data_IF_379997219681
#
_entry.id   IF_379997219681
#
_cell.length_a   1.000
_cell.length_b   1.000
_cell.length_c   1.000
_cell.angle_alpha   90.00
_cell.angle_beta   90.00
_cell.angle_gamma   90.00
#
_symmetry.space_group_name_H-M   'P 1'
#
loop_
_entity.id
_entity.type
_entity.pdbx_description
1 polymer ?
#
# COMPACT_ATOMS: atom_id res chain seq x y z
N UNK A 1 28.28 35.15 -28.21
CA UNK A 1 27.80 36.42 -27.83
C UNK A 1 26.05 36.86 -29.01
N UNK A 2 24.81 36.17 -28.06
CA UNK A 2 23.97 36.59 -29.06
C UNK A 2 23.26 37.76 -29.29
N UNK A 3 22.70 37.99 -30.90
CA UNK A 3 22.14 39.24 -31.12
C UNK A 3 21.19 39.57 -30.03
N UNK A 4 20.93 41.25 -30.02
CA UNK A 4 19.57 41.70 -29.47
C UNK A 4 18.61 41.14 -29.84
N UNK A 5 18.16 41.04 -31.46
CA UNK A 5 17.55 40.81 -32.24
C UNK A 5 16.95 38.89 -31.92
N UNK A 6 17.82 38.35 -31.44
CA UNK A 6 17.65 37.06 -31.13
C UNK A 6 17.16 36.84 -29.48
N UNK A 7 17.60 37.50 -28.97
CA UNK A 7 16.88 37.79 -27.34
C UNK A 7 15.31 37.97 -27.21
N UNK A 8 15.43 39.15 -28.36
CA UNK A 8 14.02 39.92 -28.25
C UNK A 8 13.03 38.23 -28.68
N UNK A 9 13.35 37.96 -29.85
CA UNK A 9 12.55 36.68 -30.03
C UNK A 9 12.51 34.97 -29.30
N UNK A 10 13.63 35.37 -27.88
CA UNK A 10 13.56 34.41 -27.26
C UNK A 10 12.51 34.44 -26.33
N UNK A 11 12.62 36.06 -25.81
CA UNK A 11 11.38 36.18 -24.41
C UNK A 11 9.71 36.32 -25.16
N UNK A 12 9.63 36.63 -26.65
CA UNK A 12 8.46 36.26 -27.04
C UNK A 12 7.91 34.76 -27.18
N UNK A 13 9.10 33.74 -27.40
CA UNK A 13 8.56 32.57 -27.32
C UNK A 13 8.74 31.80 -25.74
N UNK A 14 8.99 32.57 -25.25
CA UNK A 14 9.01 32.26 -23.43
C UNK A 14 7.50 32.12 -23.15
N UNK A 15 7.14 33.67 -23.50
CA UNK A 15 5.52 34.09 -23.08
C UNK A 15 4.46 32.75 -23.44
N UNK A 16 4.72 32.60 -24.72
CA UNK A 16 3.22 31.50 -26.03
C UNK A 16 4.05 30.43 -25.22
N UNK A 17 5.08 29.87 -24.46
CA UNK A 17 5.21 28.71 -23.73
C UNK A 17 4.11 28.79 -21.99
N UNK A 18 4.37 29.64 -21.47
CA UNK A 18 3.54 30.04 -20.62
C UNK A 18 1.95 30.45 -20.86
N UNK A 19 1.55 30.77 -22.26
CA UNK A 19 0.17 30.85 -22.41
C UNK A 19 -0.27 29.29 -22.96
N UNK A 20 0.68 28.63 -23.13
CA UNK A 20 0.22 27.05 -23.49
C UNK A 20 0.28 26.03 -22.31
N UNK A 21 0.94 26.56 -21.46
CA UNK A 21 0.95 25.55 -20.54
C UNK A 21 -0.08 26.05 -19.50
N UNK A 22 -0.18 27.75 -19.29
CA UNK A 22 -1.48 28.21 -18.51
C UNK A 22 -2.81 27.29 -19.14
N UNK A 23 -3.09 27.93 -20.58
CA UNK A 23 -4.55 26.73 -20.84
C UNK A 23 -4.29 25.08 -21.39
N UNK A 24 -3.64 24.77 -21.30
CA UNK A 24 -3.48 23.22 -21.20
C UNK A 24 -3.08 22.41 -20.17
N UNK A 25 -2.39 23.05 -19.25
CA UNK A 25 -2.39 22.60 -18.14
C UNK A 25 -0.40 21.67 -18.07
N UNK A 26 0.22 20.81 -17.29
CA UNK A 26 1.42 20.27 -17.23
C UNK A 26 1.53 19.70 -18.57
N UNK A 27 2.79 19.87 -19.43
CA UNK A 27 3.37 19.58 -20.53
C UNK A 27 4.70 19.17 -21.02
N UNK A 28 4.51 18.30 -21.66
CA UNK A 28 6.07 17.63 -21.85
C UNK A 28 7.00 18.22 -22.85
N UNK A 29 7.72 18.45 -23.24
CA UNK A 29 8.61 18.89 -24.21
C UNK A 29 8.54 18.49 -25.47
N UNK A 30 8.18 17.46 -26.05
CA UNK A 30 7.33 17.40 -26.95
C UNK A 30 6.28 18.03 -27.58
N UNK A 31 5.41 18.05 -26.47
CA UNK A 31 4.27 18.56 -26.63
C UNK A 31 4.45 20.41 -27.02
N UNK A 32 5.14 20.78 -26.22
CA UNK A 32 5.49 21.90 -26.46
C UNK A 32 6.30 22.15 -27.66
N UNK A 33 6.93 20.90 -28.05
CA UNK A 33 7.79 21.40 -29.23
C UNK A 33 6.78 21.57 -30.60
N UNK A 34 5.60 20.59 -30.97
CA UNK A 34 4.56 20.67 -31.20
C UNK A 34 3.84 21.42 -32.08
N UNK A 35 3.76 22.40 -30.80
CA UNK A 35 2.65 23.40 -30.80
C UNK A 35 3.61 25.12 -31.10
N UNK A 36 4.96 24.88 -30.94
CA UNK A 36 5.85 25.85 -30.84
C UNK A 36 6.38 25.74 -32.31
N UNK A 37 6.31 24.61 -32.92
CA UNK A 37 6.85 24.17 -34.44
C UNK A 37 8.37 24.38 -34.14
N UNK A 38 9.03 24.37 -33.19
CA UNK A 38 10.00 24.36 -32.68
C UNK A 38 11.19 22.90 -32.48
N UNK A 39 12.32 22.95 -32.78
CA UNK A 39 13.11 21.77 -32.35
C UNK A 39 12.68 21.04 -30.79
N UNK A 40 13.20 19.80 -30.10
CA UNK A 40 12.66 19.54 -28.73
C UNK A 40 14.14 19.95 -28.04
N UNK A 41 15.18 20.21 -28.81
CA UNK A 41 16.31 20.62 -28.00
C UNK A 41 16.57 22.34 -27.98
N UNK A 42 15.67 23.30 -28.98
CA UNK A 42 15.49 24.18 -28.12
C UNK A 42 14.72 24.38 -27.13
N UNK A 43 13.39 24.11 -27.32
CA UNK A 43 12.50 24.06 -26.41
C UNK A 43 12.88 23.39 -25.05
N UNK A 44 13.59 22.50 -24.73
CA UNK A 44 13.68 22.02 -23.58
C UNK A 44 15.10 22.82 -23.31
N UNK A 45 15.69 23.94 -23.82
CA UNK A 45 16.56 24.82 -23.58
C UNK A 45 16.09 26.17 -22.56
N UNK A 46 15.04 26.16 -23.82
CA UNK A 46 14.32 27.61 -23.35
C UNK A 46 13.47 27.12 -21.63
N UNK A 47 12.43 26.34 -22.06
CA UNK A 47 12.49 25.49 -20.32
C UNK A 47 13.11 25.58 -19.47
N UNK A 48 14.11 24.85 -19.47
CA UNK A 48 15.61 25.17 -18.45
C UNK A 48 15.47 26.38 -18.12
N UNK A 49 15.39 27.62 -18.95
CA UNK A 49 15.60 29.25 -18.85
C UNK A 49 14.56 29.54 -18.09
N UNK A 50 13.56 28.88 -18.48
CA UNK A 50 12.04 29.19 -17.24
C UNK A 50 11.78 28.62 -16.31
N UNK A 51 12.74 27.66 -16.37
CA UNK A 51 12.44 26.97 -14.51
C UNK A 51 13.35 27.39 -13.79
N UNK A 52 14.49 27.68 -14.30
CA UNK A 52 15.86 28.72 -13.41
C UNK A 52 15.39 30.00 -13.29
N UNK A 53 14.18 30.50 -13.79
CA UNK A 53 13.67 31.74 -13.66
C UNK A 53 12.58 31.61 -12.71
N UNK A 54 11.81 30.40 -12.50
CA UNK A 54 11.02 30.42 -10.90
C UNK A 54 9.93 30.24 -12.05
N UNK A 55 9.65 30.83 -13.11
CA UNK A 55 8.50 30.37 -13.83
C UNK A 55 7.86 29.62 -14.48
N UNK A 56 7.93 28.12 -14.10
CA UNK A 56 7.81 26.84 -14.21
C UNK A 56 7.86 26.44 -13.37
N UNK A 57 7.19 25.16 -12.71
CA UNK A 57 7.74 24.06 -12.42
C UNK A 57 8.31 22.51 -12.69
N UNK A 58 9.19 21.94 -12.08
CA UNK A 58 9.56 20.76 -12.50
C UNK A 58 8.64 19.65 -11.99
N UNK A 59 8.18 18.55 -12.76
CA UNK A 59 6.90 17.46 -11.98
C UNK A 59 8.43 16.27 -11.64
N UNK A 60 8.47 15.55 -10.70
CA UNK A 60 9.28 14.51 -10.55
C UNK A 60 8.53 13.49 -11.24
N UNK A 61 7.71 13.14 -11.61
CA UNK A 61 7.15 12.23 -12.16
C UNK A 61 7.50 12.64 -13.77
N UNK A 62 7.84 11.04 -14.64
CA UNK A 62 8.08 11.34 -15.58
C UNK A 62 7.43 10.28 -16.90
N UNK A 63 7.00 10.71 -17.88
CA UNK A 63 6.04 9.88 -19.14
C UNK A 63 6.72 9.90 -19.87
N UNK A 64 6.85 8.72 -20.31
CA UNK A 64 8.09 8.32 -21.36
C UNK A 64 9.64 8.90 -21.24
N UNK A 65 10.18 8.73 -20.01
CA UNK A 65 11.33 9.50 -19.14
C UNK A 65 11.53 10.79 -19.26
N UNK A 66 10.46 11.50 -19.99
CA UNK A 66 10.46 13.33 -19.57
C UNK A 66 9.62 13.57 -18.59
N UNK A 67 10.61 14.10 -18.08
CA UNK A 67 9.05 15.66 -16.86
C UNK A 67 8.20 16.28 -17.55
N UNK A 68 7.39 16.44 -16.33
CA UNK A 68 6.17 17.18 -17.28
C UNK A 68 6.65 18.90 -16.73
N UNK A 69 5.68 20.01 -17.24
CA UNK A 69 6.18 21.58 -16.74
C UNK A 69 4.80 21.71 -16.24
N UNK A 70 4.82 22.77 -15.47
CA UNK A 70 3.44 23.23 -15.00
C UNK A 70 3.65 24.21 -14.26
N UNK A 71 3.04 25.45 -14.85
CA UNK A 71 2.92 26.77 -13.62
C UNK A 71 2.01 26.40 -12.27
N UNK A 72 2.61 26.83 -11.44
CA UNK A 72 2.59 26.92 -9.44
C UNK A 72 0.48 27.45 -9.66
N UNK A 73 -0.19 26.27 -8.52
CA UNK A 73 -1.35 26.10 -8.90
C UNK A 73 -1.99 25.36 -9.96
N UNK A 74 -1.18 25.03 -10.53
CA UNK A 74 -1.72 23.38 -11.75
C UNK A 74 -1.14 22.21 -11.25
N UNK A 75 -0.98 22.17 -9.71
CA UNK A 75 -0.76 20.65 -9.34
C UNK A 75 -1.97 19.46 -9.63
N UNK A 76 -3.07 20.24 -9.35
CA UNK A 76 -4.50 19.50 -9.31
C UNK A 76 -4.34 18.53 -10.99
N UNK A 77 -3.86 18.85 -11.37
CA UNK A 77 -4.25 18.68 -13.08
C UNK A 77 -2.65 17.70 -13.24
N UNK A 78 -1.71 17.52 -12.54
CA UNK A 78 -0.96 16.48 -12.31
C UNK A 78 -1.90 14.86 -12.21
N UNK A 79 -3.19 15.00 -11.34
CA UNK A 79 -3.89 13.85 -11.61
C UNK A 79 -4.37 13.26 -12.51
N UNK A 80 -4.10 13.88 -13.22
CA UNK A 80 -4.80 13.45 -14.98
C UNK A 80 -3.10 12.46 -15.95
N UNK A 81 -2.52 12.75 -15.28
CA UNK A 81 -1.45 12.09 -15.65
C UNK A 81 -0.67 10.87 -14.79
N UNK A 82 -1.60 10.68 -13.49
CA UNK A 82 -1.00 9.50 -12.70
C UNK A 82 -1.40 8.20 -12.76
N UNK A 83 -2.32 7.90 -14.07
CA UNK A 83 -2.51 6.49 -14.95
C UNK A 83 -1.14 6.34 -15.98
N UNK A 84 -0.04 7.14 -15.97
CA UNK A 84 1.45 6.61 -16.28
C UNK A 84 2.40 6.03 -15.28
N UNK A 85 1.88 6.58 -13.97
CA UNK A 85 2.85 5.62 -12.61
C UNK A 85 2.39 4.29 -12.95
N UNK A 86 4.05 3.34 -12.58
CA UNK A 86 3.83 2.39 -12.17
C UNK A 86 2.60 1.62 -11.53
N UNK A 87 2.36 0.27 -11.79
CA UNK A 87 1.03 0.11 -11.05
C UNK A 87 1.08 -0.09 -9.56
N UNK A 88 2.30 0.09 -8.88
CA UNK A 88 2.42 -0.24 -6.99
C UNK A 88 2.58 1.45 -6.67
N UNK A 89 3.04 2.39 -7.65
CA UNK A 89 2.84 3.98 -7.34
C UNK A 89 1.20 4.28 -7.35
N UNK A 90 0.79 4.05 -9.04
CA UNK A 90 -0.70 3.75 -9.29
C UNK A 90 -1.83 3.57 -7.63
N UNK A 91 -2.13 2.36 -7.27
CA UNK A 91 -2.30 1.48 -6.21
C UNK A 91 -1.91 2.52 -5.20
N UNK A 92 -1.13 3.03 -4.85
CA UNK A 92 -0.43 3.97 -3.63
C UNK A 92 -1.14 5.12 -3.87
N UNK A 93 -1.77 5.75 -5.06
CA UNK A 93 -2.29 7.02 -5.31
C UNK A 93 -3.48 7.08 -4.98
N UNK A 94 -4.03 6.06 -5.42
CA UNK A 94 -5.26 5.82 -5.36
C UNK A 94 -5.79 5.91 -3.76
N UNK A 95 -4.86 4.72 -3.18
CA UNK A 95 -4.87 4.88 -1.52
C UNK A 95 -4.60 6.06 -0.89
N UNK A 96 -3.96 6.75 -1.47
CA UNK A 96 -3.38 8.29 -0.67
C UNK A 96 -5.01 9.39 -1.43
N UNK A 97 -5.33 9.45 -1.90
CA UNK A 97 -6.57 9.70 -2.67
C UNK A 97 -8.08 9.61 -2.08
N UNK A 98 -7.93 8.78 -1.53
CA UNK A 98 -9.04 8.09 -1.29
C UNK A 98 -8.97 8.47 0.44
N UNK A 99 -7.75 8.20 0.99
CA UNK A 99 -7.28 7.89 2.56
C UNK A 99 -7.50 9.76 2.86
N UNK A 100 -6.57 10.72 2.31
CA UNK A 100 -6.03 11.62 2.12
C UNK A 100 -5.11 11.89 3.28
N UNK A 101 -4.76 10.74 3.75
CA UNK A 101 -3.34 11.26 5.08
C UNK A 101 -3.05 9.46 4.55
N UNK A 102 -1.73 8.89 5.30
CA UNK A 102 -1.14 7.80 5.21
C UNK A 102 -0.26 7.92 5.99
N UNK A 103 0.22 7.12 7.48
CA UNK A 103 1.26 6.87 8.06
C UNK A 103 2.03 5.61 7.49
N UNK A 104 3.13 5.95 7.38
CA UNK A 104 4.85 5.70 7.21
C UNK A 104 4.48 4.25 7.70
N UNK A 105 4.74 4.37 9.39
CA UNK A 105 4.74 3.23 9.58
C UNK A 105 3.46 1.75 9.75
N UNK A 106 2.49 2.52 9.18
CA UNK A 106 1.02 1.59 8.89
C UNK A 106 1.15 0.89 7.44
N UNK A 107 1.34 1.63 6.79
CA UNK A 107 1.28 1.42 5.15
C UNK A 107 2.39 0.11 5.15
N UNK A 108 1.97 -0.28 3.55
CA UNK A 108 3.20 -1.78 3.53
C UNK A 108 4.05 -1.16 2.92
N UNK A 109 5.59 -1.83 3.03
CA UNK A 109 6.97 -1.29 2.81
C UNK A 109 6.90 -1.15 1.21
N UNK A 110 6.36 -1.96 0.53
CA UNK A 110 5.90 -1.51 -1.15
C UNK A 110 5.31 -0.05 -1.53
N UNK A 111 4.27 -0.07 -0.77
CA UNK A 111 3.63 1.57 -0.66
C UNK A 111 4.59 2.88 -0.27
N UNK A 112 5.26 2.83 1.45
CA UNK A 112 6.11 3.20 1.65
C UNK A 112 7.31 3.63 0.59
N UNK A 113 7.31 3.11 0.05
CA UNK A 113 8.42 2.86 -1.29
C UNK A 113 7.90 4.36 -2.59
N UNK A 114 6.82 3.54 -2.84
CA UNK A 114 6.37 4.10 -3.38
C UNK A 114 5.77 6.01 -3.05
N UNK A 115 5.24 6.22 -2.05
CA UNK A 115 4.94 7.37 -1.38
C UNK A 115 6.15 8.42 -1.60
N UNK A 116 7.66 8.05 -1.50
CA UNK A 116 8.66 8.36 -1.58
C UNK A 116 9.37 8.55 -2.94
N UNK A 117 8.54 7.61 -3.83
CA UNK A 117 8.91 8.27 -5.33
C UNK A 117 8.20 9.13 -5.86
N UNK A 118 6.51 9.44 -5.56
CA UNK A 118 5.41 10.51 -6.19
C UNK A 118 5.20 11.19 -5.79
N UNK A 119 5.97 11.85 -4.84
CA UNK A 119 6.56 13.59 -4.54
C UNK A 119 5.39 14.41 -4.68
N UNK A 120 5.26 14.22 -6.38
CA UNK A 120 4.22 15.63 -6.79
C UNK A 120 2.73 15.26 -5.86
N UNK A 121 2.56 14.14 -5.57
CA UNK A 121 1.46 13.59 -5.05
C UNK A 121 1.28 13.32 -3.31
N UNK A 122 2.44 13.05 -2.96
CA UNK A 122 2.26 12.54 -1.42
C UNK A 122 3.47 13.68 -1.05
N UNK A 123 2.86 14.07 0.04
CA UNK A 123 3.98 15.53 0.64
C UNK A 123 4.00 14.98 1.92
N UNK A 124 5.34 14.54 2.69
CA UNK A 124 5.43 14.34 4.22
C UNK A 124 5.30 15.48 4.93
N UNK A 125 4.71 14.94 6.23
CA UNK A 125 4.46 15.91 7.02
C UNK A 125 5.42 14.94 8.16
N UNK A 126 5.69 15.72 8.89
CA UNK A 126 6.92 14.73 10.05
C UNK A 126 5.85 15.92 11.53
N UNK A 127 5.30 14.62 12.53
CA UNK A 127 4.97 15.15 13.44
C UNK A 127 5.61 14.56 14.85
N UNK A 128 5.97 15.56 15.63
CA UNK A 128 6.72 14.78 17.05
C UNK A 128 5.30 14.83 17.65
N UNK A 129 5.25 13.82 18.70
CA UNK A 129 4.92 13.62 19.91
C UNK A 129 6.10 13.20 20.90
N UNK A 130 5.40 13.13 22.21
CA UNK A 130 6.23 13.63 23.63
C UNK A 130 7.12 12.25 23.55
N UNK A 131 7.05 10.89 22.69
CA UNK A 131 8.36 10.08 22.92
C UNK A 131 8.61 9.66 21.46
N UNK A 132 8.21 10.41 20.65
CA UNK A 132 8.12 9.58 19.18
C UNK A 132 8.46 10.75 17.82
N UNK A 133 9.16 10.82 16.95
CA UNK A 133 8.81 11.55 16.03
C UNK A 133 7.97 10.48 14.61
N UNK A 134 7.37 10.76 14.50
CA UNK A 134 5.93 9.96 12.73
C UNK A 134 5.99 10.70 11.99
N UNK A 135 6.01 10.16 10.16
CA UNK A 135 5.94 10.92 9.12
C UNK A 135 4.32 9.79 8.82
N UNK A 136 3.63 11.38 8.56
CA UNK A 136 2.07 11.03 8.00
C UNK A 136 2.62 11.85 6.44
N UNK A 137 1.67 11.52 5.58
CA UNK A 137 1.79 11.46 3.88
C UNK A 137 0.39 11.63 3.87
N UNK A 138 0.79 13.38 3.15
CA UNK A 138 -0.77 14.12 2.90
C UNK A 138 -0.81 14.27 1.17
N UNK A 139 -1.83 13.76 0.75
CA UNK A 139 -2.61 14.08 -0.72
C UNK A 139 -2.69 15.31 -0.86
N UNK A 140 -1.51 15.58 -2.01
CA UNK A 140 -1.10 17.22 -2.30
C UNK A 140 -2.42 18.32 -2.66
N UNK A 141 -3.66 17.95 -2.75
CA UNK A 141 -4.73 18.83 -2.46
C UNK A 141 -4.96 18.80 -1.36
N UNK A 142 -4.75 18.46 -0.72
CA UNK A 142 -5.45 18.21 0.80
C UNK A 142 -4.68 19.32 1.66
N UNK A 143 -5.57 20.31 2.41
CA UNK A 143 -4.46 21.53 2.75
C UNK A 143 -4.11 20.98 4.66
N UNK A 144 -3.06 21.79 4.53
CA UNK A 144 -2.11 21.39 5.54
C UNK A 144 -2.76 21.55 7.32
N UNK A 145 -3.58 22.92 7.36
CA UNK A 145 -4.78 22.81 8.56
C UNK A 145 -5.42 21.64 8.27
N UNK A 146 -5.95 21.16 7.49
CA UNK A 146 -6.90 19.80 7.71
C UNK A 146 -6.38 19.17 7.90
N UNK A 147 -5.15 18.81 7.55
CA UNK A 147 -4.54 17.82 7.82
C UNK A 147 -3.98 17.23 9.38
N UNK A 148 -2.93 18.84 9.71
CA UNK A 148 -3.08 18.20 10.85
C UNK A 148 -4.09 18.09 11.81
N UNK A 149 -5.35 18.37 11.65
CA UNK A 149 -6.10 18.08 12.46
C UNK A 149 -6.89 16.64 12.31
N UNK A 150 -6.34 15.87 11.24
CA UNK A 150 -6.92 15.15 10.88
C UNK A 150 -5.68 13.82 11.54
N UNK A 151 -4.05 13.98 11.76
CA UNK A 151 -3.21 13.72 12.00
C UNK A 151 -3.56 14.13 13.47
N UNK A 152 -4.23 14.59 13.87
CA UNK A 152 -4.95 15.09 15.37
C UNK A 152 -5.73 13.86 16.13
N UNK A 153 -6.85 14.13 14.58
CA UNK A 153 -7.69 12.77 15.11
C UNK A 153 -6.83 11.52 15.53
N UNK A 154 -6.13 11.24 14.48
CA UNK A 154 -5.65 9.52 14.15
C UNK A 154 -4.57 9.34 15.58
N UNK A 155 -4.32 10.29 16.18
CA UNK A 155 -3.24 10.23 17.20
C UNK A 155 -4.30 10.26 18.34
N UNK A 156 -5.36 10.95 18.39
CA UNK A 156 -5.97 10.71 19.69
C UNK A 156 -6.92 9.83 19.97
N UNK A 157 -6.71 9.02 19.05
CA UNK A 157 -7.74 7.37 19.30
C UNK A 157 -6.30 6.60 19.26
N UNK A 158 -5.27 6.95 19.19
CA UNK A 158 -4.24 5.81 19.45
C UNK A 158 -4.06 5.75 20.83
N UNK A 159 -4.21 7.11 21.53
CA UNK A 159 -3.85 7.10 23.33
C UNK A 159 -4.63 5.84 24.47
N UNK A 160 -4.18 4.93 24.63
CA UNK A 160 -4.53 3.84 25.59
C UNK A 160 -6.00 3.92 26.11
N UNK A 161 -6.95 3.74 26.00
CA UNK A 161 -7.97 3.31 26.79
C UNK A 161 -7.42 2.68 28.03
N UNK A 162 -6.77 2.94 28.56
CA UNK A 162 -6.33 2.45 30.23
C UNK A 162 -8.35 1.82 30.97
N UNK A 163 -8.40 0.11 30.98
CA UNK A 163 -9.38 -0.44 31.78
C UNK A 163 -10.71 0.38 31.89
N UNK A 164 -11.63 0.01 31.35
CA UNK A 164 -12.17 -0.49 31.30
C UNK A 164 -12.90 -2.45 30.85
N UNK A 165 -13.25 -3.43 31.58
CA UNK A 165 -13.72 -4.46 31.23
C UNK A 165 -14.98 -5.11 31.63
N UNK A 166 -15.81 -5.34 31.21
CA UNK A 166 -17.11 -6.55 31.84
C UNK A 166 -17.81 -6.00 30.80
N UNK A 167 -18.75 -7.24 30.03
CA UNK A 167 -19.52 -7.75 29.67
C UNK A 167 -20.45 -6.81 28.32
N UNK A 168 -21.21 -7.25 27.41
CA UNK A 168 -22.10 -7.94 27.57
C UNK A 168 -22.19 -8.93 25.89
N UNK A 169 -22.45 -9.79 25.99
CA UNK A 169 -22.32 -10.54 24.16
C UNK A 169 -24.35 -10.10 24.05
N UNK A 170 -24.91 -9.80 22.94
CA UNK A 170 -24.48 -10.79 21.96
C UNK A 170 -25.40 -10.74 20.37
N UNK A 171 -24.75 -11.43 19.18
CA UNK A 171 -24.80 -12.10 17.79
C UNK A 171 -25.64 -10.71 16.99
N UNK A 172 -24.97 -11.22 15.54
CA UNK A 172 -25.56 -10.38 14.32
C UNK A 172 -26.65 -10.59 13.86
N UNK A 173 -26.95 -9.24 13.54
CA UNK A 173 -28.43 -9.37 12.53
C UNK A 173 -27.82 -9.58 11.03
N UNK A 174 -28.22 -10.36 9.82
CA UNK A 174 -28.05 -10.06 8.75
C UNK A 174 -28.84 -9.14 7.83
N UNK A 175 -28.35 -8.79 6.94
CA UNK A 175 -28.46 -8.15 5.75
C UNK A 175 -28.13 -8.41 4.72
N UNK A 176 -28.92 -9.36 3.62
CA UNK A 176 -28.23 -9.48 2.16
C UNK A 176 -29.13 -8.72 1.35
N UNK A 177 -28.43 -8.16 0.43
CA UNK A 177 -28.98 -7.96 -1.11
C UNK A 177 -27.91 -7.81 -2.35
N UNK A 178 -27.73 -9.60 -3.05
CA UNK A 178 -27.03 -8.99 -4.41
C UNK A 178 -28.28 -8.53 -5.42
N UNK A 179 -26.95 -8.27 -6.38
CA UNK A 179 -28.17 -8.14 -7.82
C UNK A 179 -26.76 -8.69 -8.67
N UNK A 180 -26.41 -8.28 -10.09
CA UNK A 180 -25.74 -8.93 -11.09
C UNK A 180 -24.79 -7.79 -11.76
N UNK A 181 -24.37 -7.65 -12.76
CA UNK A 181 -24.51 -8.83 -13.72
C UNK A 181 -23.00 -9.38 -14.41
N UNK A 182 -22.97 -10.90 -15.03
CA UNK A 182 -22.17 -11.08 -15.88
C UNK A 182 -20.84 -10.87 -16.59
N UNK A 183 -19.66 -11.73 -16.58
CA UNK A 183 -19.38 -12.49 -18.33
C UNK A 183 -18.25 -13.32 -17.62
N UNK A 184 -18.38 -14.72 -17.94
CA UNK A 184 -18.25 -15.67 -18.62
C UNK A 184 -17.59 -16.59 -18.21
N UNK A 185 -17.96 -18.04 -18.06
CA UNK A 185 -16.77 -19.19 -17.70
C UNK A 185 -16.87 -19.84 -19.32
N UNK A 186 -16.13 -20.45 -19.41
CA UNK A 186 -15.97 -21.44 -18.94
C UNK A 186 -14.80 -23.24 -18.92
N UNK A 187 -15.13 -23.70 -18.24
CA UNK A 187 -14.65 -25.43 -18.14
C UNK A 187 -13.66 -25.87 -17.27
N UNK A 188 -14.16 -27.05 -16.23
CA UNK A 188 -13.44 -27.98 -16.01
C UNK A 188 -12.51 -28.01 -15.46
N UNK A 189 -12.65 -28.30 -14.13
CA UNK A 189 -12.50 -29.97 -13.07
C UNK A 189 -13.42 -30.17 -12.13
N UNK A 190 -14.02 -31.66 -11.63
CA UNK A 190 -15.10 -32.03 -10.81
C UNK A 190 -14.68 -32.16 -9.41
N UNK A 191 -15.14 -31.77 -8.41
CA UNK A 191 -15.87 -32.01 -7.08
C UNK A 191 -14.80 -33.34 -6.48
N UNK A 192 -14.67 -32.76 -5.16
CA UNK A 192 -14.78 -34.02 -4.39
C UNK A 192 -14.35 -33.42 -2.78
N UNK A 193 -14.84 -34.40 -1.40
CA UNK A 193 -14.35 -33.90 -0.14
C UNK A 193 -15.18 -32.39 0.35
N UNK A 194 -16.35 -32.97 0.84
CA UNK A 194 -16.76 -31.97 1.68
C UNK A 194 -16.82 -32.44 3.09
N UNK A 195 -16.82 -34.05 3.24
CA UNK A 195 -16.92 -34.79 5.03
C UNK A 195 -15.63 -35.01 5.56
N UNK A 196 -14.28 -34.72 4.62
CA UNK A 196 -13.10 -34.63 5.61
C UNK A 196 -12.24 -33.57 6.64
N UNK A 197 -13.07 -32.30 6.40
CA UNK A 197 -12.33 -31.46 7.08
C UNK A 197 -13.02 -31.04 8.75
N UNK A 198 -14.12 -32.05 9.10
CA UNK A 198 -14.58 -32.08 10.61
C UNK A 198 -13.52 -32.57 11.19
N UNK A 199 -13.08 -33.66 11.02
CA UNK A 199 -12.36 -34.61 12.03
C UNK A 199 -10.74 -34.12 12.13
N UNK A 200 -10.42 -33.46 11.27
CA UNK A 200 -8.73 -32.81 11.07
C UNK A 200 -8.87 -31.54 11.88
N UNK A 201 -10.04 -30.58 11.66
CA UNK A 201 -10.08 -29.55 12.69
C UNK A 201 -10.25 -30.17 14.10
N UNK A 202 -10.94 -30.96 14.72
CA UNK A 202 -11.71 -31.76 15.59
C UNK A 202 -10.11 -32.09 16.59
N UNK A 203 -9.27 -32.70 15.76
CA UNK A 203 -8.00 -33.19 16.46
C UNK A 203 -6.72 -31.77 16.44
N UNK A 204 -7.10 -30.98 15.86
CA UNK A 204 -6.68 -29.66 15.93
C UNK A 204 -6.67 -28.91 17.35
N UNK A 205 -8.17 -28.52 17.34
CA UNK A 205 -8.38 -28.29 18.76
C UNK A 205 -8.27 -29.23 19.73
N UNK A 206 -8.37 -30.44 19.72
CA UNK A 206 -7.96 -31.53 21.00
C UNK A 206 -6.11 -31.35 21.69
N UNK A 207 -5.29 -31.12 20.35
CA UNK A 207 -4.06 -30.66 20.53
C UNK A 207 -3.46 -29.45 21.06
N UNK A 208 -4.48 -28.16 21.03
CA UNK A 208 -4.05 -26.89 21.54
C UNK A 208 -4.81 -27.50 22.93
N UNK A 209 -5.96 -27.75 23.30
CA UNK A 209 -6.12 -28.06 24.87
C UNK A 209 -5.44 -28.82 25.58
N UNK A 210 -5.00 -29.85 24.73
CA UNK A 210 -3.52 -30.79 25.58
C UNK A 210 -1.98 -29.71 26.04
N UNK A 211 -1.90 -28.83 24.95
CA UNK A 211 -0.66 -27.98 25.02
C UNK A 211 -1.24 -26.87 25.97
N UNK A 212 -2.89 -26.85 26.44
CA UNK A 212 -3.16 -25.57 26.85
C UNK A 212 -2.64 -23.90 26.33
N UNK A 213 -3.21 -23.92 24.93
CA UNK A 213 -2.84 -23.33 23.65
C UNK A 213 -4.42 -22.50 23.52
N UNK A 214 -4.51 -21.23 24.14
CA UNK A 214 -5.78 -20.84 23.92
C UNK A 214 -5.97 -19.85 22.64
N UNK A 215 -6.82 -20.63 21.73
CA UNK A 215 -7.67 -20.06 20.78
C UNK A 215 -8.02 -18.56 20.87
N UNK A 216 -7.30 -17.37 20.09
CA UNK A 216 -8.22 -15.91 20.45
C UNK A 216 -9.02 -15.93 18.74
N UNK A 217 -8.99 -16.60 17.89
CA UNK A 217 -9.94 -16.59 16.29
C UNK A 217 -9.52 -16.96 15.39
N UNK A 218 -10.94 -17.97 14.95
CA UNK A 218 -10.62 -19.02 13.73
C UNK A 218 -10.35 -18.44 12.44
N UNK A 219 -9.77 -18.36 11.48
CA UNK A 219 -9.67 -17.54 10.03
C UNK A 219 -10.59 -18.69 8.87
N UNK A 220 -11.71 -18.95 8.65
CA UNK A 220 -12.15 -20.17 8.21
C UNK A 220 -11.67 -19.55 6.80
N UNK A 221 -11.19 -21.43 6.25
CA UNK A 221 -10.53 -21.25 5.02
C UNK A 221 -10.51 -23.17 4.61
N UNK A 222 -9.99 -23.20 3.61
CA UNK A 222 -10.14 -24.83 3.18
C UNK A 222 -8.95 -25.63 4.08
N UNK A 223 -8.10 -24.86 4.54
CA UNK A 223 -6.91 -25.57 5.43
C UNK A 223 -7.17 -24.63 7.00
N UNK A 224 -6.93 -25.28 8.19
CA UNK A 224 -7.28 -24.71 9.57
C UNK A 224 -6.19 -23.30 9.35
N UNK A 225 -6.54 -22.17 9.93
CA UNK A 225 -5.88 -21.32 10.42
C UNK A 225 -6.33 -20.65 11.13
N UNK A 226 -5.77 -20.14 12.33
CA UNK A 226 -6.23 -19.76 13.80
C UNK A 226 -4.87 -19.15 14.66
N UNK A 227 -5.22 -17.64 14.79
CA UNK A 227 -4.39 -16.89 16.10
C UNK A 227 -4.84 -17.57 17.57
N UNK A 228 -3.98 -18.06 17.58
CA UNK A 228 -3.50 -18.81 19.52
C UNK A 228 -2.71 -18.10 20.28
N UNK A 229 -2.80 -17.81 21.22
CA UNK A 229 -1.96 -17.55 22.50
C UNK A 229 -1.38 -18.94 23.17
N UNK A 230 0.02 -18.63 23.60
CA UNK A 230 0.81 -19.36 24.49
C UNK A 230 0.85 -18.35 25.33
N UNK A 231 1.10 -19.13 27.06
CA UNK A 231 1.27 -18.69 27.97
C UNK A 231 3.15 -19.17 28.21
N UNK A 232 3.35 -18.06 28.17
CA UNK A 232 5.02 -18.28 28.02
C UNK A 232 5.65 -17.46 29.70
N UNK A 233 6.62 -17.98 30.23
CA UNK A 233 7.02 -17.28 31.53
C UNK A 233 7.00 -15.39 31.14
N UNK A 234 7.49 -15.09 30.28
CA UNK A 234 7.48 -13.70 29.92
C UNK A 234 6.25 -13.20 29.52
N UNK A 235 5.05 -13.44 29.23
CA UNK A 235 3.34 -13.35 28.77
C UNK A 235 3.04 -14.29 27.89
N UNK A 236 1.85 -13.94 27.86
CA UNK A 236 1.04 -14.48 26.32
C UNK A 236 2.06 -13.72 24.94
N UNK A 237 2.58 -14.99 24.28
CA UNK A 237 2.62 -15.16 23.14
C UNK A 237 1.71 -15.07 22.00
N UNK A 238 1.80 -14.50 21.22
CA UNK A 238 0.46 -14.69 19.90
C UNK A 238 1.15 -15.51 18.78
N UNK A 239 0.38 -16.40 17.92
CA UNK A 239 1.36 -17.08 16.84
C UNK A 239 -0.15 -17.18 15.62
N UNK A 240 0.51 -16.61 14.60
CA UNK A 240 -0.61 -17.25 13.23
C UNK A 240 -0.30 -18.74 13.27
N UNK A 241 -1.40 -20.09 14.09
CA UNK A 241 -1.14 -21.60 13.50
C UNK A 241 -1.73 -21.56 12.61
N UNK A 242 -1.42 -22.26 11.41
CA UNK A 242 -1.86 -23.08 10.06
C UNK A 242 -1.26 -24.44 9.79
N UNK A 243 -2.75 -25.52 9.90
CA UNK A 243 -2.06 -26.39 9.49
C UNK A 243 -3.37 -26.78 8.57
N UNK A 244 -2.12 -27.67 7.43
CA UNK A 244 -2.92 -27.91 6.39
C UNK A 244 -3.20 -29.78 6.56
N UNK A 245 -4.49 -30.08 5.47
CA UNK A 245 -4.66 -31.43 5.55
C UNK A 245 -3.72 -31.78 4.51
N UNK A 246 -2.38 -31.97 5.06
CA UNK A 246 -1.49 -33.05 3.88
C UNK A 246 -0.24 -33.66 4.21
N UNK A 247 0.06 -34.83 3.75
CA UNK A 247 1.09 -35.34 4.49
C UNK A 247 2.28 -34.38 4.28
N UNK A 248 2.61 -33.46 3.30
CA UNK A 248 3.87 -33.12 3.55
C UNK A 248 3.45 -31.58 2.96
N UNK A 249 3.57 -30.84 3.78
CA UNK A 249 3.42 -29.18 2.95
C UNK A 249 4.16 -28.71 2.05
N UNK A 250 4.01 -28.09 1.03
CA UNK A 250 4.51 -27.62 -0.03
C UNK A 250 5.48 -26.27 0.17
N UNK A 251 6.86 -26.17 -0.14
CA UNK A 251 7.09 -24.93 0.00
C UNK A 251 6.53 -23.67 -0.08
N UNK A 252 5.40 -23.38 -1.57
CA UNK A 252 4.27 -22.43 -1.36
C UNK A 252 3.32 -22.61 -0.25
N UNK A 253 2.96 -23.65 0.14
CA UNK A 253 1.88 -23.40 1.55
C UNK A 253 2.65 -22.54 2.55
N UNK A 254 3.84 -22.67 2.58
CA UNK A 254 4.91 -22.18 3.94
C UNK A 254 5.06 -20.72 3.61
N UNK A 255 5.72 -20.76 2.27
CA UNK A 255 5.77 -19.09 2.43
C UNK A 255 4.28 -18.73 2.14
N UNK A 256 3.22 -18.81 1.84
CA UNK A 256 1.45 -18.23 2.04
C UNK A 256 1.73 -17.98 3.41
N UNK A 257 1.69 -18.79 4.28
CA UNK A 257 1.61 -18.79 5.74
C UNK A 257 2.46 -18.00 6.40
N UNK A 258 3.87 -17.55 6.12
CA UNK A 258 4.39 -16.98 6.46
C UNK A 258 4.14 -15.23 6.25
N UNK A 259 3.57 -15.42 4.49
CA UNK A 259 2.91 -14.09 4.43
C UNK A 259 1.99 -13.60 4.83
N UNK A 260 0.79 -14.42 5.69
CA UNK A 260 -0.09 -14.20 6.41
C UNK A 260 0.04 -13.97 7.42
N UNK A 261 1.40 -14.55 8.13
CA UNK A 261 1.89 -14.15 9.28
C UNK A 261 2.46 -12.83 9.36
N UNK A 262 3.52 -12.31 8.48
CA UNK A 262 3.84 -11.03 8.05
C UNK A 262 2.81 -9.95 7.99
N UNK A 263 1.38 -10.23 7.68
CA UNK A 263 0.34 -9.10 7.33
C UNK A 263 -0.12 -8.95 8.80
N UNK A 264 -0.51 -10.29 9.52
CA UNK A 264 -0.53 -9.87 11.01
C UNK A 264 0.29 -9.51 11.76
N UNK A 265 1.73 -9.32 11.94
CA UNK A 265 2.88 -8.85 12.84
C UNK A 265 2.89 -10.23 13.62
N UNK A 266 2.39 -11.36 13.75
CA UNK A 266 2.92 -12.63 14.03
C UNK A 266 3.35 -13.44 13.34
N UNK A 267 4.17 -14.19 14.95
CA UNK A 267 5.14 -15.40 14.13
C UNK A 267 4.03 -16.89 13.88
N UNK A 268 5.03 -17.31 12.66
CA UNK A 268 4.26 -18.75 12.23
C UNK A 268 4.22 -20.07 13.14
N UNK A 269 3.62 -20.83 13.61
CA UNK A 269 3.22 -22.06 14.55
C UNK A 269 2.38 -22.54 13.17
N UNK A 270 3.19 -23.58 12.52
CA UNK A 270 3.35 -24.35 11.48
C UNK A 270 2.88 -26.26 12.04
N UNK A 271 1.59 -26.70 11.63
CA UNK A 271 1.45 -27.76 12.27
C UNK A 271 1.02 -29.01 11.13
N UNK A 272 2.15 -29.93 11.62
CA UNK A 272 1.84 -30.70 10.43
C UNK A 272 2.21 -32.30 10.76
N UNK A 273 2.19 -33.57 9.95
CA UNK A 273 1.82 -34.87 10.79
C UNK A 273 3.34 -35.14 10.63
N UNK A 274 4.36 -35.00 9.40
CA UNK A 274 5.07 -35.35 9.03
C UNK A 274 6.35 -34.10 9.52
N UNK A 275 7.38 -34.26 10.37
CA UNK A 275 8.39 -33.07 10.32
C UNK A 275 9.34 -33.30 8.81
N UNK A 276 9.70 -32.21 8.24
CA UNK A 276 10.52 -31.94 6.74
C UNK A 276 11.77 -32.82 7.44
N UNK A 277 12.07 -33.28 6.27
CA UNK A 277 13.82 -34.10 6.07
C UNK A 277 14.69 -33.51 5.97
N UNK A 278 14.91 -32.10 5.77
CA UNK A 278 15.90 -31.12 5.37
C UNK A 278 15.53 -29.90 6.79
N UNK A 279 16.20 -29.29 6.65
CA UNK A 279 16.65 -27.94 7.58
C UNK A 279 16.51 -26.81 6.69
N UNK A 280 15.39 -26.98 6.05
CA UNK A 280 15.08 -25.46 5.41
C UNK A 280 14.72 -24.09 6.30
N UNK A 281 15.74 -23.33 6.30
CA UNK A 281 15.89 -22.31 6.75
C UNK A 281 14.30 -21.19 6.78
N UNK A 282 13.34 -21.61 6.91
CA UNK A 282 12.05 -20.69 6.77
C UNK A 282 12.29 -19.61 7.70
N UNK A 283 13.57 -19.31 7.99
CA UNK A 283 13.01 -17.94 9.41
C UNK A 283 12.66 -18.08 10.41
N UNK A 284 11.37 -17.23 10.96
CA UNK A 284 10.86 -17.57 12.45
C UNK A 284 9.69 -18.49 12.20
N UNK A 285 9.35 -19.24 11.50
CA UNK A 285 8.63 -20.56 11.39
C UNK A 285 9.01 -21.54 12.16
N UNK A 286 7.78 -22.00 13.87
CA UNK A 286 7.88 -23.00 14.49
C UNK A 286 6.96 -24.01 13.80
N UNK A 287 7.94 -25.25 13.48
CA UNK A 287 7.57 -26.55 12.94
C UNK A 287 6.76 -26.93 14.58
N UNK A 288 5.42 -27.39 14.56
CA UNK A 288 5.30 -28.72 15.82
C UNK A 288 4.50 -29.84 14.85
N UNK A 289 4.40 -31.06 15.05
CA UNK A 289 4.09 -31.75 15.21
C UNK A 289 2.66 -32.69 15.76
N UNK A 290 2.08 -32.45 14.68
CA UNK A 290 0.71 -33.14 15.49
C UNK A 290 0.95 -34.91 15.63
N UNK A 291 0.79 -35.09 17.20
CA UNK A 291 0.94 -36.83 17.06
C UNK A 291 -0.42 -37.30 17.39
#
# INVERSE_FOLDING_TARGET
>A
MFDKSEMQDIDGKKVKILAIINEKGPSLPVQLSREMAMSPILVSAIIAEMHDHDLLKLSNMKVGGSPLYYVLGQEEKLDAFAKFLPQKEKETFELLKKNQILEDEKVMPAERVALRSMKDFAVPIKVTDANSERIFWRFHTFSEQDSMSKIHELLRFEKPKLQINAEKSEKPEKEKKEEKVLSEEPKRRKSSSKKDNSAFVSKIKEFFETKNIGIEKIIEGKDFSAIVSLDSDIGKIKFLAVAKNKKKPTTSDILLSQQQANQLGLPVLFLVNELPKQDVNFGPIIFKKID
#
